data_IF_967683003274
#
_entry.id   IF_967683003274
#
_cell.length_a   1.000
_cell.length_b   1.000
_cell.length_c   1.000
_cell.angle_alpha   90.00
_cell.angle_beta   90.00
_cell.angle_gamma   90.00
#
_symmetry.space_group_name_H-M   'P 1'
#
loop_
_entity.id
_entity.type
_entity.pdbx_description
1 polymer ?
#
# COMPACT_ATOMS: atom_id res chain seq x y z
N UNK A 1 4.41 18.21 5.93
CA UNK A 1 3.52 17.66 4.56
C UNK A 1 4.28 16.50 4.92
N UNK A 2 3.67 15.00 4.76
CA UNK A 2 3.91 13.53 5.05
C UNK A 2 3.90 13.39 3.59
N UNK A 3 5.58 12.82 3.31
CA UNK A 3 5.81 12.25 2.12
C UNK A 3 5.31 10.95 2.40
N UNK A 4 4.79 10.33 1.19
CA UNK A 4 4.48 8.83 0.88
C UNK A 4 6.06 8.33 1.08
N UNK A 5 6.36 7.39 1.22
CA UNK A 5 7.09 6.22 1.02
C UNK A 5 7.13 4.27 0.45
N UNK A 6 7.71 3.70 0.34
CA UNK A 6 7.40 2.62 -0.04
C UNK A 6 8.47 2.03 1.16
N UNK A 7 7.77 0.91 2.33
CA UNK A 7 8.78 0.68 3.58
C UNK A 7 9.40 -1.03 3.40
N UNK A 8 8.38 -1.16 2.61
CA UNK A 8 8.73 -2.76 2.25
C UNK A 8 8.60 -2.75 0.54
N UNK A 9 9.64 -4.13 -0.16
CA UNK A 9 9.08 -4.85 -1.34
C UNK A 9 8.87 -6.01 -0.83
N UNK A 10 8.74 -7.05 -1.58
CA UNK A 10 9.29 -8.52 -2.17
C UNK A 10 8.07 -8.42 -3.93
N UNK A 11 8.60 -9.73 -4.04
CA UNK A 11 7.80 -10.34 -5.52
C UNK A 11 6.81 -10.50 -5.82
N UNK A 12 5.62 -10.55 -4.00
CA UNK A 12 4.60 -10.84 -4.69
C UNK A 12 3.79 -9.53 -3.70
N UNK A 13 4.69 -9.00 -2.85
CA UNK A 13 4.01 -7.89 -1.76
C UNK A 13 4.98 -6.46 -1.79
N UNK A 14 4.07 -5.48 -1.56
CA UNK A 14 4.28 -4.67 -1.32
C UNK A 14 3.86 -3.76 0.43
N UNK A 15 4.48 -2.84 1.00
CA UNK A 15 3.95 -2.28 2.10
C UNK A 15 4.29 -0.78 1.66
N UNK A 16 3.29 -0.03 1.53
CA UNK A 16 3.86 1.73 1.40
C UNK A 16 3.03 2.00 2.92
N UNK A 17 3.97 3.37 2.86
CA UNK A 17 3.17 4.14 4.11
C UNK A 17 3.26 5.84 3.50
N UNK A 18 1.54 5.66 3.50
CA UNK A 18 0.79 7.36 2.65
C UNK A 18 0.09 7.97 3.52
N UNK A 19 0.32 9.23 3.28
CA UNK A 19 -0.87 10.58 4.00
C UNK A 19 -2.29 9.44 3.89
N UNK A 20 -2.82 9.57 5.50
CA UNK A 20 -4.49 8.98 5.22
C UNK A 20 -5.74 9.09 4.82
N UNK A 21 -5.39 10.46 3.61
CA UNK A 21 -6.62 11.32 2.82
C UNK A 21 -6.01 10.58 2.01
N UNK A 22 -5.12 10.19 1.44
CA UNK A 22 -4.94 9.55 -0.21
C UNK A 22 -5.89 8.17 -0.90
N UNK A 23 -6.29 8.46 -1.81
CA UNK A 23 -7.46 7.41 -2.40
C UNK A 23 -6.53 6.46 -2.55
N UNK A 24 -6.93 4.95 -2.75
CA UNK A 24 -6.77 3.83 -3.57
C UNK A 24 -6.20 4.03 -4.51
N UNK A 25 -6.75 4.68 -5.13
CA UNK A 25 -5.89 4.80 -7.36
C UNK A 25 -4.51 6.08 -6.51
N UNK A 26 -4.14 6.92 -6.17
CA UNK A 26 -3.34 7.49 -5.08
C UNK A 26 -2.17 6.50 -4.83
N UNK A 27 -2.72 5.85 -3.96
CA UNK A 27 -1.88 4.83 -3.16
C UNK A 27 -1.08 3.44 -4.51
N UNK A 28 -2.31 3.36 -5.49
CA UNK A 28 -1.62 2.21 -6.51
C UNK A 28 -0.90 2.72 -7.77
N UNK A 29 -0.93 4.14 -8.14
CA UNK A 29 -0.51 5.23 -8.77
C UNK A 29 0.88 5.24 -8.42
N UNK A 30 1.11 5.71 -7.00
CA UNK A 30 2.64 5.50 -6.02
C UNK A 30 3.37 4.23 -6.07
N UNK A 31 2.35 3.27 -6.18
CA UNK A 31 2.96 2.07 -5.95
C UNK A 31 3.72 1.44 -7.14
N UNK A 32 2.46 1.39 -8.29
CA UNK A 32 3.13 1.01 -9.62
C UNK A 32 4.64 2.12 -10.03
N UNK A 33 4.16 3.30 -9.61
CA UNK A 33 5.40 4.58 -9.88
C UNK A 33 7.11 4.07 -9.03
N UNK A 34 7.14 3.49 -7.97
CA UNK A 34 7.99 3.12 -7.18
C UNK A 34 8.15 1.79 -7.83
N UNK A 35 7.61 0.59 -7.81
CA UNK A 35 7.92 -0.39 -8.23
C UNK A 35 7.08 -0.56 -9.04
N UNK A 36 7.58 -1.24 -10.29
CA UNK A 36 6.33 -1.09 -11.34
C UNK A 36 6.41 -2.97 -11.40
N UNK A 37 4.99 -3.78 -10.98
CA UNK A 37 4.78 -5.13 -11.22
C UNK A 37 5.04 -5.52 -11.97
N UNK A 38 5.61 -5.39 -13.22
CA UNK A 38 5.87 -5.99 -14.44
C UNK A 38 4.86 -6.90 -14.76
N UNK A 39 3.73 -6.84 -14.55
CA UNK A 39 2.49 -7.48 -15.14
C UNK A 39 1.35 -6.40 -15.68
N UNK A 40 0.68 -6.77 -16.29
CA UNK A 40 -0.29 -6.02 -17.19
C UNK A 40 -1.38 -5.37 -16.26
N UNK A 41 -1.58 -5.96 -14.80
CA UNK A 41 -2.58 -5.70 -13.94
C UNK A 41 -2.19 -4.66 -12.49
N UNK A 42 -0.55 -4.48 -12.80
CA UNK A 42 -0.18 -3.67 -12.11
C UNK A 42 -0.26 -4.38 -10.35
N UNK A 43 0.20 -3.26 -9.24
CA UNK A 43 -0.47 -3.85 -7.98
C UNK A 43 -1.42 -3.57 -7.58
N UNK A 44 -2.26 -4.08 -6.24
CA UNK A 44 -3.34 -3.81 -6.11
C UNK A 44 -3.56 -3.85 -4.59
N UNK A 45 -4.33 -2.85 -3.64
CA UNK A 45 -4.39 -3.00 -2.46
C UNK A 45 -4.75 -4.31 -2.12
N UNK A 46 -4.56 -5.09 -0.94
CA UNK A 46 -4.43 -6.55 -0.14
C UNK A 46 -5.95 -5.93 0.62
N UNK A 47 -7.64 -6.03 -0.38
CA UNK A 47 -8.69 -6.26 0.27
C UNK A 47 -9.04 -6.80 1.37
N UNK A 48 -10.28 -6.68 2.26
CA UNK A 48 -10.70 -7.64 2.62
C UNK A 48 -10.97 -8.89 2.21
N UNK A 49 -10.99 -9.29 1.09
CA UNK A 49 -11.27 -10.25 0.49
C UNK A 49 -10.11 -11.35 0.17
N UNK A 50 -8.76 -10.86 0.55
CA UNK A 50 -7.65 -11.35 0.72
C UNK A 50 -7.26 -12.14 1.61
N UNK A 51 -7.01 -13.82 1.47
CA UNK A 51 -6.85 -14.45 2.16
C UNK A 51 -5.48 -14.05 3.29
N UNK A 52 -4.79 -13.34 2.77
CA UNK A 52 -3.87 -12.58 3.32
C UNK A 52 -3.99 -11.37 4.34
N UNK A 53 -5.13 -11.21 4.48
CA UNK A 53 -5.58 -9.82 5.14
C UNK A 53 -5.75 -9.80 6.25
N UNK A 54 -6.37 -11.50 6.62
CA UNK A 54 -6.69 -12.69 7.60
C UNK A 54 -7.61 -11.64 9.11
N UNK A 55 -8.29 -10.61 8.42
CA UNK A 55 -9.12 -9.60 9.34
C UNK A 55 -8.73 -8.51 9.76
N UNK A 56 -7.26 -8.01 9.32
CA UNK A 56 -6.54 -7.08 10.04
C UNK A 56 -7.10 -5.74 8.87
N UNK A 57 -7.33 -4.75 9.60
CA UNK A 57 -7.36 -3.36 8.76
C UNK A 57 -6.58 -3.14 7.56
N UNK A 58 -7.60 -2.58 6.16
CA UNK A 58 -6.61 -2.54 4.97
C UNK A 58 -5.88 -1.36 5.57
N UNK A 59 -6.02 -0.42 6.55
CA UNK A 59 -5.28 1.25 6.55
C UNK A 59 -4.93 1.28 7.41
N UNK A 60 -3.82 0.68 8.02
CA UNK A 60 -3.04 1.10 9.37
C UNK A 60 -2.70 2.15 9.88
N UNK A 61 -3.42 2.49 11.16
CA UNK A 61 -2.22 3.81 11.23
C UNK A 61 -0.70 3.84 11.40
N UNK A 62 0.35 4.86 11.00
CA UNK A 62 1.38 4.85 11.05
C UNK A 62 1.75 5.25 12.32
N UNK A 63 2.64 4.78 13.95
CA UNK A 63 2.92 4.97 15.07
C UNK A 63 4.04 6.34 15.24
N UNK A 64 5.03 6.35 13.88
CA UNK A 64 5.96 7.16 13.65
C UNK A 64 5.54 8.25 12.83
N UNK A 65 4.61 8.28 12.01
CA UNK A 65 4.02 9.73 11.04
C UNK A 65 2.74 9.81 11.23
N UNK A 66 2.31 10.83 12.19
CA UNK A 66 0.94 11.39 12.23
C UNK A 66 0.17 12.02 11.20
N UNK A 67 -0.62 11.05 11.06
CA UNK A 67 -1.66 11.71 9.42
C UNK A 67 -1.45 10.80 8.68
N UNK A 68 -0.33 9.63 8.70
CA UNK A 68 0.13 8.34 7.61
C UNK A 68 -0.48 7.17 7.75
N UNK A 69 -1.10 6.13 7.37
CA UNK A 69 -1.47 4.80 7.36
C UNK A 69 -0.60 4.15 6.56
N UNK A 70 -0.19 2.50 7.00
CA UNK A 70 0.50 1.46 6.11
C UNK A 70 -0.33 1.17 5.60
N UNK A 71 -0.45 0.88 4.46
CA UNK A 71 -0.83 -0.02 3.62
C UNK A 71 -0.31 -1.50 2.49
N UNK A 72 -0.72 -2.49 2.68
CA UNK A 72 -0.40 -4.14 1.94
C UNK A 72 -0.60 -3.59 0.44
N UNK A 73 -0.17 -4.10 -0.24
CA UNK A 73 -0.33 -4.62 -1.58
C UNK A 73 0.16 -5.86 -2.25
N UNK A 74 -0.51 -6.21 -3.10
CA UNK A 74 -0.33 -7.26 -3.58
C UNK A 74 -0.50 -7.57 -5.19
N UNK A 75 -0.08 -8.74 -5.77
CA UNK A 75 -0.48 -8.98 -7.65
C UNK A 75 -1.16 -10.22 -7.30
#
# INVERSE_FOLDING_TARGET
MNTAVMTRSGALDMQVCVPADWTDEQVIEFANRKNPAGTELGWKIRGPESPYQNGAPVRVPCSERVGSVHIMLER
#
